data_IF_212172762621
#
_entry.id   IF_212172762621
#
_cell.length_a   1.000
_cell.length_b   1.000
_cell.length_c   1.000
_cell.angle_alpha   90.00
_cell.angle_beta   90.00
_cell.angle_gamma   90.00
#
_symmetry.space_group_name_H-M   'P 1'
#
loop_
_entity.id
_entity.type
_entity.pdbx_description
1 polymer ?
#
# COMPACT_ATOMS: atom_id res chain seq x y z
N UNK A 1 68.49 75.71 22.62
CA UNK A 1 67.84 74.40 23.49
C UNK A 1 66.44 74.00 22.10
N UNK A 2 66.65 73.10 21.34
CA UNK A 2 66.23 72.32 20.58
C UNK A 2 65.17 71.65 21.12
N UNK A 3 63.71 71.61 20.93
CA UNK A 3 62.81 70.58 21.29
C UNK A 3 62.51 69.97 20.12
N UNK A 4 62.95 68.76 20.29
CA UNK A 4 62.28 67.81 19.03
C UNK A 4 60.85 67.27 19.88
N UNK A 5 59.57 67.66 19.42
CA UNK A 5 58.33 66.73 19.37
C UNK A 5 58.63 65.82 18.71
N UNK A 6 58.53 64.00 19.48
CA UNK A 6 58.10 63.21 18.52
C UNK A 6 56.43 63.00 18.44
N UNK A 7 56.45 63.30 16.90
CA UNK A 7 54.81 62.58 16.91
C UNK A 7 54.48 60.95 16.96
N UNK A 8 54.19 60.47 17.76
CA UNK A 8 53.78 59.16 17.72
C UNK A 8 52.86 58.89 16.50
N UNK A 9 52.88 58.06 15.60
CA UNK A 9 52.01 58.11 14.71
C UNK A 9 51.15 57.01 15.39
N UNK A 10 49.94 57.06 15.70
CA UNK A 10 48.88 56.62 15.91
C UNK A 10 48.32 54.86 15.18
N UNK A 11 48.68 54.14 15.23
CA UNK A 11 48.67 52.63 14.19
C UNK A 11 47.09 52.57 14.01
N UNK A 12 46.94 52.93 12.62
CA UNK A 12 45.37 52.79 12.73
C UNK A 12 44.95 51.43 13.18
N UNK A 13 44.01 51.22 14.29
CA UNK A 13 43.16 50.60 15.03
C UNK A 13 41.76 50.25 13.90
N UNK A 14 41.26 51.51 13.18
CA UNK A 14 40.19 51.57 12.78
C UNK A 14 39.83 50.71 11.73
N UNK A 15 41.05 50.08 10.75
CA UNK A 15 40.82 48.77 10.19
C UNK A 15 40.89 47.41 10.61
N UNK A 16 41.04 47.38 11.70
CA UNK A 16 41.04 46.44 12.52
C UNK A 16 39.52 46.18 13.19
N UNK A 17 39.34 47.30 13.47
CA UNK A 17 37.36 47.11 14.20
C UNK A 17 36.80 46.87 13.02
N UNK A 18 37.12 47.59 12.11
CA UNK A 18 35.81 47.04 10.72
C UNK A 18 35.74 46.08 10.04
N UNK A 19 36.94 45.24 10.00
CA UNK A 19 37.20 43.88 9.83
C UNK A 19 36.69 43.09 10.41
N UNK A 20 36.73 43.59 12.46
CA UNK A 20 36.08 42.61 13.40
C UNK A 20 34.38 42.56 12.93
N UNK A 21 34.07 44.01 12.87
CA UNK A 21 32.43 44.03 12.77
C UNK A 21 32.03 43.27 12.02
N UNK A 22 32.57 43.11 10.51
CA UNK A 22 32.41 42.36 9.48
C UNK A 22 31.96 40.61 9.62
N UNK A 23 33.62 40.16 10.25
CA UNK A 23 33.25 39.07 10.47
C UNK A 23 32.23 38.62 11.45
N UNK A 24 32.08 39.43 12.58
CA UNK A 24 30.76 39.25 13.55
C UNK A 24 29.44 39.39 12.64
N UNK A 25 29.28 40.09 11.97
CA UNK A 25 28.03 40.60 11.28
C UNK A 25 28.07 39.39 10.03
N UNK A 26 29.14 38.67 9.56
CA UNK A 26 28.97 37.63 8.63
C UNK A 26 28.86 36.23 9.25
N UNK A 27 29.22 36.23 10.39
CA UNK A 27 28.77 34.70 11.28
C UNK A 27 27.06 35.13 11.95
N UNK A 28 26.76 35.79 12.37
CA UNK A 28 25.31 36.52 12.72
C UNK A 28 24.39 35.91 11.55
N UNK A 29 24.79 36.39 10.45
CA UNK A 29 24.14 36.30 9.04
C UNK A 29 24.17 34.88 8.52
N UNK A 30 25.33 34.15 8.58
CA UNK A 30 25.22 32.66 8.43
C UNK A 30 24.41 31.76 9.61
N UNK A 31 24.27 32.36 10.82
CA UNK A 31 23.37 31.79 11.86
C UNK A 31 22.04 32.06 11.78
N UNK A 32 21.69 33.34 11.02
CA UNK A 32 20.04 33.62 10.93
C UNK A 32 20.16 32.62 10.05
N UNK A 33 20.66 32.34 8.83
CA UNK A 33 20.32 31.45 7.52
C UNK A 33 20.12 29.84 7.99
N UNK A 34 21.15 29.27 8.78
CA UNK A 34 21.04 27.99 9.07
C UNK A 34 19.84 27.83 9.79
N UNK A 35 19.60 28.82 11.11
CA UNK A 35 18.24 28.87 11.32
C UNK A 35 16.86 29.19 10.99
N UNK A 36 16.76 29.77 9.82
CA UNK A 36 15.60 30.04 8.92
C UNK A 36 15.60 28.52 8.14
N UNK A 37 16.31 28.06 7.78
CA UNK A 37 16.54 27.02 7.11
C UNK A 37 16.07 25.71 8.29
N UNK A 38 16.72 25.53 9.36
CA UNK A 38 16.18 24.64 10.27
C UNK A 38 14.48 24.93 10.35
N UNK A 39 13.98 26.22 10.52
CA UNK A 39 12.54 26.49 10.77
C UNK A 39 11.48 26.00 10.05
N UNK A 40 11.97 26.65 8.90
CA UNK A 40 11.34 25.61 7.53
C UNK A 40 11.05 24.54 7.11
N UNK A 41 12.23 23.49 7.01
CA UNK A 41 12.16 22.10 7.51
C UNK A 41 11.18 22.06 8.68
N UNK A 42 11.45 22.25 9.59
CA UNK A 42 10.74 21.45 10.60
C UNK A 42 9.00 22.14 10.09
N UNK A 43 8.50 23.26 9.89
CA UNK A 43 7.22 23.69 9.31
C UNK A 43 6.75 22.41 8.57
N UNK A 44 7.43 22.33 7.78
CA UNK A 44 7.58 21.14 6.71
C UNK A 44 6.49 20.13 7.41
N UNK A 45 7.81 19.23 8.29
CA UNK A 45 7.93 18.48 8.61
C UNK A 45 6.36 17.94 10.03
N UNK A 46 6.10 18.66 10.43
CA UNK A 46 4.79 18.73 11.56
C UNK A 46 4.13 19.07 10.24
N UNK A 47 3.90 19.57 8.97
CA UNK A 47 2.41 20.25 8.50
C UNK A 47 1.97 18.75 7.51
N UNK A 48 3.45 18.01 7.36
CA UNK A 48 2.79 16.55 6.78
C UNK A 48 2.88 15.15 7.80
N UNK A 49 3.14 15.72 8.90
CA UNK A 49 2.40 14.99 10.43
C UNK A 49 0.94 14.90 10.21
N UNK A 50 0.44 16.37 10.34
CA UNK A 50 -0.83 16.94 10.33
C UNK A 50 -1.79 16.50 9.33
N UNK A 51 -0.83 16.56 8.03
CA UNK A 51 -1.61 16.10 6.93
C UNK A 51 -2.13 14.71 7.15
N UNK A 52 -0.74 13.26 7.41
CA UNK A 52 -1.27 12.35 7.91
C UNK A 52 -2.71 11.78 8.81
N UNK A 53 -2.19 12.28 9.90
CA UNK A 53 -3.30 12.28 10.80
C UNK A 53 -4.84 12.51 10.15
N UNK A 54 -4.87 13.86 9.53
CA UNK A 54 -6.25 14.13 8.87
C UNK A 54 -6.49 13.16 8.07
N UNK A 55 -5.78 12.42 7.04
CA UNK A 55 -5.96 11.61 6.68
C UNK A 55 -6.46 10.35 7.01
N UNK A 56 -6.01 9.47 7.71
CA UNK A 56 -6.56 8.76 8.38
C UNK A 56 -7.43 9.03 9.24
N UNK A 57 -7.68 10.03 10.21
CA UNK A 57 -9.05 10.01 10.71
C UNK A 57 -10.35 9.70 9.51
N UNK A 58 -10.42 10.72 8.58
CA UNK A 58 -11.25 10.53 7.18
C UNK A 58 -11.37 9.28 6.77
N UNK A 59 -9.76 8.36 6.11
CA UNK A 59 -10.05 7.03 6.34
C UNK A 59 -10.75 6.18 7.24
N UNK A 60 -10.63 6.20 8.94
CA UNK A 60 -11.85 6.10 9.78
C UNK A 60 -13.14 6.59 9.33
N UNK A 61 -13.05 7.53 9.38
CA UNK A 61 -14.64 8.03 9.54
C UNK A 61 -15.52 7.41 8.36
N UNK A 62 -14.62 7.01 6.81
CA UNK A 62 -15.24 6.53 5.69
C UNK A 62 -16.08 4.92 6.14
N UNK A 63 -14.93 4.46 6.85
CA UNK A 63 -15.38 3.12 7.10
C UNK A 63 -16.43 2.76 7.80
N UNK A 64 -16.29 3.67 9.11
CA UNK A 64 -17.41 3.88 10.13
C UNK A 64 -18.90 3.94 9.73
N UNK A 65 -18.31 5.13 9.02
CA UNK A 65 -19.96 6.15 8.33
C UNK A 65 -20.59 4.65 7.24
N UNK A 66 -19.35 3.96 6.50
CA UNK A 66 -20.06 2.64 5.41
C UNK A 66 -20.56 1.82 6.49
N UNK A 67 -20.27 1.35 7.48
CA UNK A 67 -20.39 0.20 8.06
C UNK A 67 -22.03 0.70 9.13
N UNK A 68 -22.09 2.10 9.71
CA UNK A 68 -23.09 2.10 9.66
C UNK A 68 -24.53 2.34 8.96
N UNK A 69 -24.06 2.79 7.62
CA UNK A 69 -25.16 2.88 6.48
C UNK A 69 -25.68 1.73 5.92
N UNK A 70 -24.38 0.45 6.24
CA UNK A 70 -25.22 -0.74 5.54
C UNK A 70 -25.23 -1.89 6.86
N UNK A 71 -24.84 -1.86 7.87
CA UNK A 71 -25.62 -2.55 8.94
C UNK A 71 -26.91 -2.02 9.23
N UNK A 72 -26.94 -0.82 9.57
CA UNK A 72 -28.61 -0.38 9.22
C UNK A 72 -29.52 -0.74 8.97
N UNK A 73 -29.25 -1.14 8.05
CA UNK A 73 -29.97 -2.33 6.86
C UNK A 73 -30.08 -3.78 7.03
N UNK A 74 -31.23 -4.14 6.42
CA UNK A 74 -31.97 -5.63 6.62
C UNK A 74 -30.61 -6.34 5.90
N UNK A 75 -30.12 -7.72 5.96
CA UNK A 75 -29.00 -8.19 5.44
C UNK A 75 -29.28 -8.37 3.77
N UNK A 76 -30.81 -8.49 3.69
CA UNK A 76 -31.24 -8.99 2.25
C UNK A 76 -31.56 -7.84 1.69
N UNK A 77 -31.55 -6.18 2.11
CA UNK A 77 -31.50 -5.30 1.72
C UNK A 77 -30.58 -4.60 1.61
N UNK A 78 -28.99 -4.28 1.67
CA UNK A 78 -27.83 -4.31 1.97
C UNK A 78 -27.57 -4.35 0.26
N UNK A 79 -26.93 -2.89 -0.36
CA UNK A 79 -26.76 -3.22 -1.54
C UNK A 79 -25.06 -3.23 -1.55
N UNK A 80 -24.89 -4.33 -2.45
CA UNK A 80 -23.29 -4.85 -2.96
C UNK A 80 -22.28 -3.95 -3.71
N UNK A 81 -23.06 -2.75 -4.05
CA UNK A 81 -22.13 -1.86 -4.71
C UNK A 81 -22.76 -0.38 -4.01
N UNK A 82 -21.85 0.74 -3.40
CA UNK A 82 -22.79 2.14 -3.33
C UNK A 82 -21.39 3.07 -3.23
N UNK A 83 -22.09 4.58 -3.76
CA UNK A 83 -21.42 5.54 -3.34
C UNK A 83 -21.98 6.53 -2.56
N UNK A 84 -21.38 7.36 -2.00
CA UNK A 84 -21.87 8.30 -1.41
C UNK A 84 -20.46 9.60 -0.73
N UNK A 85 -21.07 10.66 -0.57
CA UNK A 85 -19.70 11.71 -0.02
C UNK A 85 -20.92 12.43 0.42
N UNK A 86 -19.41 12.52 1.84
CA UNK A 86 -19.70 13.49 2.82
C UNK A 86 -18.59 14.20 3.57
N UNK A 87 -19.01 15.21 4.39
CA UNK A 87 -18.05 16.63 4.63
C UNK A 87 -17.42 15.98 6.21
N UNK A 88 -16.22 15.91 6.72
CA UNK A 88 -15.35 16.28 7.50
C UNK A 88 -14.17 17.39 7.65
N UNK A 89 -15.10 18.14 8.48
CA UNK A 89 -14.50 19.74 9.11
C UNK A 89 -14.25 20.16 7.50
N UNK A 90 -12.90 20.64 7.19
CA UNK A 90 -12.71 21.09 5.86
C UNK A 90 -12.97 20.09 4.20
N UNK A 91 -12.70 18.94 4.57
CA UNK A 91 -12.40 18.00 3.39
C UNK A 91 -13.72 17.32 2.93
N UNK A 92 -14.30 17.30 1.70
CA UNK A 92 -14.99 16.34 0.86
C UNK A 92 -14.64 15.36 0.61
N UNK A 93 -15.35 14.30 1.20
CA UNK A 93 -14.97 12.55 1.02
C UNK A 93 -15.86 11.68 0.47
N UNK A 94 -15.47 10.89 -1.09
CA UNK A 94 -16.17 10.55 -1.71
C UNK A 94 -15.54 9.11 -1.28
N UNK A 95 -16.67 8.24 -1.48
CA UNK A 95 -17.33 6.92 -0.34
C UNK A 95 -17.34 5.96 -1.56
N UNK A 96 -16.54 4.93 -2.51
CA UNK A 96 -17.15 3.88 -3.27
C UNK A 96 -17.09 2.82 -2.48
N UNK A 97 -17.91 1.80 -2.23
CA UNK A 97 -17.81 0.43 -1.58
C UNK A 97 -18.27 -0.27 -2.68
N UNK A 98 -17.78 -1.52 -2.68
CA UNK A 98 -18.17 -2.94 -2.99
C UNK A 98 -18.08 -4.35 -2.33
N UNK A 99 -19.30 -5.21 -2.24
CA UNK A 99 -18.69 -6.64 -1.41
C UNK A 99 -17.43 -7.46 -2.25
N UNK A 100 -16.92 -7.94 -1.04
CA UNK A 100 -16.21 -8.95 -1.60
C UNK A 100 -16.58 -10.37 -2.21
N UNK A 101 -18.01 -10.61 -2.32
CA UNK A 101 -18.49 -11.31 -3.16
C UNK A 101 -17.97 -11.26 -4.77
N UNK A 102 -17.78 -9.91 -5.30
CA UNK A 102 -17.35 -9.58 -6.57
C UNK A 102 -16.02 -9.97 -7.03
N UNK A 103 -15.28 -10.53 -5.94
CA UNK A 103 -13.81 -11.14 -5.87
C UNK A 103 -14.18 -12.53 -5.86
N UNK A 104 -12.63 -13.00 -6.52
CA UNK A 104 -12.36 -14.58 -6.63
C UNK A 104 -11.79 -15.02 -5.24
N UNK A 105 -12.55 -15.54 -3.78
CA UNK A 105 -11.66 -16.08 -2.45
C UNK A 105 -11.09 -17.03 -3.02
N UNK A 106 -9.48 -16.33 -2.58
CA UNK A 106 -8.25 -17.24 -2.61
C UNK A 106 -7.91 -18.35 -1.67
N UNK A 107 -9.46 -18.73 -0.97
CA UNK A 107 -9.44 -19.93 0.16
C UNK A 107 -10.67 -20.54 -0.12
N UNK A 108 -11.64 -19.98 -0.90
CA UNK A 108 -12.39 -21.15 -0.89
C UNK A 108 -12.92 -21.09 -2.43
N UNK A 109 -12.17 -20.60 -3.84
CA UNK A 109 -12.43 -20.58 -5.45
C UNK A 109 -12.44 -21.52 -5.08
N UNK A 110 -12.57 -22.60 -6.23
CA UNK A 110 -11.87 -24.16 -6.62
C UNK A 110 -11.07 -23.66 -7.76
N UNK A 111 -10.06 -24.71 -8.02
CA UNK A 111 -9.10 -24.37 -8.76
C UNK A 111 -9.26 -24.50 -9.87
N UNK A 112 -10.64 -24.97 -10.98
CA UNK A 112 -11.09 -24.17 -11.72
C UNK A 112 -11.34 -22.42 -12.02
N UNK A 113 -12.01 -21.81 -10.89
CA UNK A 113 -12.09 -20.37 -10.77
C UNK A 113 -10.66 -19.28 -10.95
N UNK A 114 -9.98 -20.43 -10.18
CA UNK A 114 -8.62 -19.39 -9.66
C UNK A 114 -7.65 -19.52 -11.28
N UNK A 115 -7.60 -20.67 -11.81
CA UNK A 115 -7.17 -21.14 -13.24
C UNK A 115 -7.77 -19.90 -14.69
N UNK A 116 -9.17 -19.87 -14.56
CA UNK A 116 -9.86 -19.20 -15.24
C UNK A 116 -9.47 -17.84 -14.95
N UNK A 117 -9.14 -17.41 -13.70
CA UNK A 117 -8.64 -15.47 -13.48
C UNK A 117 -7.20 -15.41 -14.27
N UNK A 118 -6.17 -16.27 -14.07
CA UNK A 118 -5.01 -16.19 -14.36
C UNK A 118 -5.03 -16.43 -16.08
N UNK A 119 -5.54 -17.16 -16.28
CA UNK A 119 -6.05 -17.11 -17.90
C UNK A 119 -6.57 -15.33 -18.44
N UNK A 120 -7.78 -15.07 -17.32
CA UNK A 120 -8.50 -14.04 -17.79
C UNK A 120 -7.16 -12.85 -18.16
N UNK A 121 -6.37 -13.07 -16.67
CA UNK A 121 -5.17 -11.71 -16.25
C UNK A 121 -3.80 -12.50 -17.75
N UNK A 122 -3.77 -13.02 -18.57
CA UNK A 122 -2.95 -13.02 -19.55
C UNK A 122 -2.33 -14.53 -19.44
N UNK A 123 -2.41 -14.86 -18.52
CA UNK A 123 -1.92 -16.52 -18.40
C UNK A 123 -2.08 -17.59 -19.52
N UNK A 124 -1.03 -18.33 -20.14
CA UNK A 124 -1.23 -19.23 -21.03
C UNK A 124 -2.38 -20.59 -19.93
N UNK A 125 -3.13 -21.32 -20.92
CA UNK A 125 -3.84 -22.33 -19.84
C UNK A 125 -2.94 -23.42 -18.93
N UNK A 126 -1.84 -23.88 -19.56
CA UNK A 126 -1.18 -24.78 -18.98
C UNK A 126 -0.47 -24.22 -17.74
N UNK A 127 0.03 -22.96 -17.71
CA UNK A 127 0.63 -22.24 -16.66
C UNK A 127 -0.43 -21.64 -15.42
N UNK A 128 -1.21 -21.35 -16.49
CA UNK A 128 -2.52 -21.11 -15.25
C UNK A 128 -3.27 -22.31 -14.69
N UNK A 129 -3.12 -23.09 -14.92
CA UNK A 129 -3.41 -24.34 -14.05
C UNK A 129 -2.49 -24.78 -12.76
N UNK A 130 -1.23 -24.41 -13.09
CA UNK A 130 -0.28 -24.55 -12.08
C UNK A 130 -0.24 -24.04 -11.85
N UNK A 131 -0.42 -22.22 -11.72
CA UNK A 131 -0.44 -21.43 -10.68
C UNK A 131 -1.98 -21.22 -9.60
N UNK A 132 -2.90 -22.02 -10.36
CA UNK A 132 -4.48 -22.50 -9.71
C UNK A 132 -4.04 -23.68 -8.40
N UNK A 133 -3.00 -25.04 -9.18
CA UNK A 133 -2.20 -25.61 -8.29
C UNK A 133 -1.84 -25.31 -7.20
N UNK A 134 -0.79 -23.82 -7.41
CA UNK A 134 0.05 -23.36 -6.24
C UNK A 134 -0.55 -22.50 -5.27
N UNK A 135 -1.50 -22.41 -5.57
CA UNK A 135 -2.64 -21.71 -4.60
C UNK A 135 -3.23 -22.07 -3.94
N UNK A 136 -3.79 -23.50 -4.64
CA UNK A 136 -4.44 -24.40 -3.58
C UNK A 136 -3.77 -25.03 -2.40
N UNK A 137 -2.21 -25.44 -3.11
CA UNK A 137 -1.22 -26.26 -2.53
C UNK A 137 -1.11 -25.35 -1.36
N UNK A 138 -0.99 -23.68 -1.36
CA UNK A 138 -0.42 -23.03 -0.39
C UNK A 138 -1.22 -23.20 1.01
N UNK A 139 -2.41 -23.56 0.60
CA UNK A 139 -4.02 -23.09 1.66
C UNK A 139 -4.23 -24.70 2.56
N UNK A 140 -3.68 -25.71 1.64
CA UNK A 140 -4.13 -26.82 2.20
C UNK A 140 -3.21 -27.47 2.85
N UNK A 141 -3.79 -27.78 4.55
CA UNK A 141 -3.18 -28.32 5.11
C UNK A 141 -2.41 -29.66 5.18
N UNK A 142 -1.03 -30.52 4.86
CA UNK A 142 -0.58 -31.43 4.88
C UNK A 142 -1.24 -32.17 5.69
N UNK A 143 -1.53 -33.87 4.79
CA UNK A 143 -1.98 -34.97 5.37
C UNK A 143 -0.82 -35.69 6.20
N UNK A 144 -1.39 -36.00 7.55
CA UNK A 144 -0.70 -36.63 8.85
C UNK A 144 -0.22 -37.82 8.18
N UNK A 145 0.97 -38.02 8.43
CA UNK A 145 1.96 -38.92 7.59
C UNK A 145 2.09 -39.37 6.39
N UNK A 146 1.56 -38.10 5.36
CA UNK A 146 2.32 -38.09 4.15
C UNK A 146 3.14 -37.03 3.90
N UNK A 147 3.70 -37.24 3.04
CA UNK A 147 5.20 -36.12 2.51
C UNK A 147 4.24 -35.06 2.19
N UNK A 148 4.91 -33.91 2.57
CA UNK A 148 3.66 -32.79 2.20
C UNK A 148 4.90 -31.85 0.26
N UNK A 149 4.10 -32.80 -0.73
CA UNK A 149 4.82 -32.49 -1.95
C UNK A 149 5.06 -30.97 -2.36
N UNK A 150 3.93 -30.42 -1.89
CA UNK A 150 4.06 -28.55 -1.65
C UNK A 150 5.21 -28.10 -1.13
N UNK A 151 5.50 -28.54 0.56
CA UNK A 151 6.54 -28.17 0.71
C UNK A 151 7.58 -28.51 -0.18
N UNK A 152 7.73 -29.61 -0.73
CA UNK A 152 9.16 -30.50 -1.47
C UNK A 152 9.33 -29.43 -2.73
N UNK A 153 8.29 -28.90 -3.12
CA UNK A 153 8.74 -28.21 -4.26
C UNK A 153 9.05 -26.62 -4.00
N UNK A 154 9.10 -26.23 -2.90
CA UNK A 154 9.65 -24.74 -2.21
C UNK A 154 11.06 -25.10 -1.61
N UNK A 155 10.89 -26.34 -0.78
CA UNK A 155 12.62 -26.78 -1.18
C UNK A 155 13.42 -26.98 -2.00
N UNK A 156 12.83 -27.45 -3.01
CA UNK A 156 13.80 -27.75 -4.37
C UNK A 156 13.99 -26.57 -5.03
N UNK A 157 13.35 -25.61 -4.68
CA UNK A 157 13.59 -24.16 -5.71
C UNK A 157 14.38 -23.20 -4.78
N UNK A 158 15.14 -23.93 -3.71
CA UNK A 158 15.90 -23.52 -2.92
C UNK A 158 14.95 -21.95 -1.73
N UNK A 159 14.14 -21.91 -1.27
CA UNK A 159 13.93 -20.76 -1.17
C UNK A 159 13.09 -21.35 0.49
N UNK A 160 13.74 -19.84 1.55
CA UNK A 160 13.92 -20.20 2.74
C UNK A 160 12.46 -20.67 3.33
N UNK A 161 11.30 -20.31 2.83
CA UNK A 161 10.45 -20.39 3.76
C UNK A 161 9.12 -21.60 2.88
N UNK A 162 8.20 -22.17 3.70
CA UNK A 162 7.42 -23.22 3.41
C UNK A 162 6.01 -22.78 2.62
N UNK A 163 4.82 -23.25 1.66
CA UNK A 163 3.58 -23.10 2.41
C UNK A 163 2.80 -22.82 3.48
N UNK A 164 1.65 -22.01 3.53
CA UNK A 164 1.45 -22.17 4.95
C UNK A 164 0.84 -23.25 5.04
N UNK A 165 0.06 -23.89 4.64
CA UNK A 165 -0.76 -25.20 4.47
C UNK A 165 -2.05 -24.93 5.30
N UNK A 166 -2.38 -24.08 5.73
CA UNK A 166 -3.33 -23.08 6.27
C UNK A 166 -4.38 -21.69 5.41
N UNK A 167 -5.38 -21.51 5.59
CA UNK A 167 -6.34 -20.33 4.77
C UNK A 167 -5.10 -19.20 4.40
N UNK A 168 -5.47 -18.68 3.41
CA UNK A 168 -4.76 -16.83 3.51
C UNK A 168 -5.17 -15.76 4.24
N UNK A 169 -4.22 -15.74 5.32
CA UNK A 169 -4.66 -14.42 6.17
C UNK A 169 -4.83 -13.18 5.40
N UNK A 170 -4.43 -12.54 4.06
CA UNK A 170 -4.41 -11.63 3.07
C UNK A 170 -4.26 -11.99 2.00
N UNK A 171 -4.47 -11.34 1.07
CA UNK A 171 -4.06 -10.75 -0.59
C UNK A 171 -2.67 -11.31 -0.80
N UNK A 172 -2.06 -9.95 -0.45
CA UNK A 172 -0.16 -10.50 -0.38
C UNK A 172 0.51 -11.55 -0.36
N UNK A 173 -0.02 -12.95 0.06
CA UNK A 173 0.43 -13.95 0.60
C UNK A 173 0.80 -14.22 -1.04
N UNK A 174 -0.03 -14.02 -1.81
CA UNK A 174 0.43 -14.80 -3.55
C UNK A 174 1.72 -13.74 -3.88
N UNK A 175 2.28 -13.22 -3.34
CA UNK A 175 4.38 -12.75 -3.45
C UNK A 175 4.58 -14.06 -2.96
N UNK A 176 4.40 -15.21 -2.64
CA UNK A 176 5.30 -15.81 -1.47
C UNK A 176 4.74 -17.38 -2.39
N UNK A 177 3.65 -17.31 -3.46
CA UNK A 177 3.48 -18.47 -3.61
C UNK A 177 4.31 -18.62 -5.08
N UNK A 178 4.81 -20.36 -4.50
CA UNK A 178 5.79 -20.65 -5.62
C UNK A 178 5.19 -20.31 -7.06
N UNK A 179 6.15 -20.42 -8.18
CA UNK A 179 6.14 -19.76 -9.42
C UNK A 179 5.22 -19.10 -9.80
N UNK A 180 4.72 -17.97 -9.33
CA UNK A 180 3.93 -16.68 -10.01
C UNK A 180 4.40 -15.83 -10.17
N UNK A 181 4.33 -15.33 -11.27
CA UNK A 181 5.48 -14.16 -12.05
C UNK A 181 5.08 -12.94 -11.21
N UNK A 182 5.86 -11.90 -10.87
CA UNK A 182 4.96 -10.84 -10.00
C UNK A 182 4.05 -9.85 -10.83
N UNK A 183 4.41 -9.68 -12.11
CA UNK A 183 3.39 -9.03 -12.73
C UNK A 183 1.65 -9.43 -12.88
N UNK A 184 1.82 -10.84 -12.82
CA UNK A 184 0.43 -11.54 -12.84
C UNK A 184 0.17 -11.56 -11.17
N UNK A 185 0.73 -10.89 -10.24
CA UNK A 185 0.36 -11.54 -9.04
C UNK A 185 -0.22 -9.94 -8.56
N UNK A 186 0.53 -8.88 -9.20
CA UNK A 186 0.08 -7.60 -9.01
C UNK A 186 -1.39 -7.19 -10.45
N UNK A 187 -1.31 -7.73 -11.01
CA UNK A 187 -2.78 -7.94 -11.66
C UNK A 187 -3.82 -8.95 -11.16
N UNK A 188 -3.54 -9.65 -10.45
CA UNK A 188 -4.58 -10.45 -9.85
C UNK A 188 -5.30 -9.67 -8.42
N UNK A 189 -4.19 -9.13 -7.53
CA UNK A 189 -4.69 -8.57 -6.72
C UNK A 189 -5.75 -7.47 -6.25
N UNK A 190 -6.47 -6.89 -7.20
CA UNK A 190 -7.26 -6.35 -7.67
C UNK A 190 -8.43 -7.11 -7.39
N UNK A 191 -8.24 -8.40 -8.10
CA UNK A 191 -9.75 -9.39 -8.46
C UNK A 191 -9.67 -10.51 -7.80
N UNK A 192 -8.86 -10.31 -6.40
CA UNK A 192 -8.91 -11.44 -5.23
C UNK A 192 -9.31 -10.96 -3.95
N UNK A 193 -9.66 -11.51 -3.06
CA UNK A 193 -9.96 -11.36 -1.54
C UNK A 193 -9.49 -12.25 -0.68
N UNK A 194 -9.70 -12.58 0.37
CA UNK A 194 -9.45 -13.54 1.65
C UNK A 194 -10.71 -13.54 2.51
N UNK A 195 -11.88 -12.74 2.49
CA UNK A 195 -13.01 -12.18 3.28
C UNK A 195 -14.28 -12.55 2.68
N UNK A 196 -14.25 -12.85 1.60
CA UNK A 196 -16.04 -13.26 0.84
C UNK A 196 -16.41 -14.90 1.81
N UNK A 197 -15.65 -15.68 2.23
CA UNK A 197 -16.17 -16.90 2.30
C UNK A 197 -16.80 -17.68 1.52
N UNK A 198 -17.06 -17.54 0.07
CA UNK A 198 -17.56 -17.49 -0.85
C UNK A 198 -16.57 -18.72 -2.33
N UNK A 199 -17.14 -19.70 -2.37
CA UNK A 199 -16.19 -20.53 -3.75
C UNK A 199 -17.00 -20.19 -4.87
N UNK A 200 -18.02 -19.29 -5.17
CA UNK A 200 -18.44 -18.61 -6.06
C UNK A 200 -18.47 -17.09 -6.06
N UNK A 201 -18.54 -16.11 -7.17
CA UNK A 201 -18.55 -14.86 -7.25
C UNK A 201 -19.95 -14.08 -7.70
N UNK A 202 -19.86 -12.93 -6.88
CA UNK A 202 -21.29 -12.27 -7.73
C UNK A 202 -21.67 -11.61 -8.92
N UNK A 203 -21.55 -12.50 -10.20
CA UNK A 203 -21.31 -12.05 -11.24
C UNK A 203 -22.32 -10.61 -11.73
N UNK A 204 -22.91 -10.00 -10.24
CA UNK A 204 -23.45 -8.21 -10.91
C UNK A 204 -22.43 -7.47 -10.58
N UNK A 205 -21.56 -7.70 -9.79
CA UNK A 205 -20.60 -6.63 -8.94
C UNK A 205 -19.66 -7.08 -10.00
N UNK A 206 -19.27 -7.93 -10.06
CA UNK A 206 -17.84 -8.76 -10.76
C UNK A 206 -17.14 -7.85 -11.42
N UNK A 207 -15.63 -7.51 -11.56
CA UNK A 207 -15.05 -6.79 -12.52
C UNK A 207 -14.96 -7.64 -13.93
N UNK A 208 -14.81 -7.19 -15.09
CA UNK A 208 -15.21 -8.00 -16.59
C UNK A 208 -14.19 -9.55 -16.61
N UNK A 209 -12.65 -8.84 -16.23
CA UNK A 209 -11.80 -10.16 -15.74
C UNK A 209 -11.94 -11.51 -14.67
N UNK A 210 -12.88 -11.24 -13.61
CA UNK A 210 -13.72 -12.07 -12.53
C UNK A 210 -14.22 -12.71 -13.46
N UNK A 211 -15.50 -12.05 -14.22
CA UNK A 211 -16.53 -12.62 -15.02
C UNK A 211 -16.04 -13.53 -16.11
N UNK A 212 -14.98 -13.61 -16.57
CA UNK A 212 -14.20 -14.07 -17.74
C UNK A 212 -13.15 -15.75 -16.96
N UNK A 213 -13.14 -15.29 -15.58
CA UNK A 213 -13.00 -16.43 -14.81
C UNK A 213 -13.73 -17.46 -14.81
N UNK A 214 -14.98 -17.35 -15.04
CA UNK A 214 -16.13 -18.12 -14.62
C UNK A 214 -15.86 -19.80 -15.41
N UNK A 215 -16.09 -20.47 -15.53
CA UNK A 215 -15.64 -21.65 -16.60
C UNK A 215 -17.13 -21.85 -17.30
N UNK A 216 -17.19 -21.95 -18.64
CA UNK A 216 -18.02 -21.82 -19.98
C UNK A 216 -18.42 -20.22 -19.99
N UNK A 217 -18.06 -19.29 -19.36
CA UNK A 217 -18.47 -17.80 -19.77
C UNK A 217 -17.57 -17.23 -20.89
N UNK A 218 -17.95 -17.21 -21.89
CA UNK A 218 -16.92 -16.06 -23.05
C UNK A 218 -17.48 -14.72 -22.35
N UNK A 219 -16.38 -13.65 -23.33
CA UNK A 219 -16.61 -12.35 -22.88
C UNK A 219 -17.07 -11.84 -23.66
N UNK A 220 -18.04 -12.51 -24.83
CA UNK A 220 -19.54 -12.00 -25.81
C UNK A 220 -20.61 -12.89 -25.36
N UNK A 221 -20.63 -13.20 -24.05
CA UNK A 221 -22.07 -13.92 -23.41
C UNK A 221 -22.84 -13.41 -22.41
#
# INVERSE_FOLDING_TARGET
MTVIVQRRKQASSDGFVLVAVLWILSALAALAAIYAIYVANTAVAVAGGDDAIEADALMSASVELTAYQLFGMPAQARPTRGFFDFRLGRANVAVEFCSEAARVDLNEAPKQLLSGLFIALGAQPDAARQYADRVVGWRTKPKTGQQDEEASLYRVSGLPYFPRGAPFDHVGELWLVLGLPPELVERALPHVTVFSGLDRINARDAAPEVLAAIPGMTPDG
#
